data_IF_714802548475
#
_entry.id   IF_714802548475
#
_cell.length_a   1.000
_cell.length_b   1.000
_cell.length_c   1.000
_cell.angle_alpha   90.00
_cell.angle_beta   90.00
_cell.angle_gamma   90.00
#
_symmetry.space_group_name_H-M   'P 1'
#
loop_
_entity.id
_entity.type
_entity.pdbx_description
1 polymer ?
#
# COMPACT_ATOMS: atom_id res chain seq x y z
N UNK A 1 12.24 -5.20 10.82
CA UNK A 1 11.89 -3.90 10.68
C UNK A 1 10.84 -3.51 10.15
N UNK A 2 10.40 -2.52 10.01
CA UNK A 2 9.09 -2.13 9.60
C UNK A 2 9.25 -1.89 8.56
N UNK A 3 8.54 -2.27 7.58
CA UNK A 3 8.54 -1.85 5.95
C UNK A 3 7.97 -0.43 5.77
N UNK A 4 7.83 -0.11 4.20
CA UNK A 4 7.54 1.32 3.95
C UNK A 4 6.63 1.13 4.35
N UNK A 5 5.89 2.60 4.97
CA UNK A 5 4.49 3.15 5.22
C UNK A 5 4.13 3.86 4.52
N UNK A 6 3.14 3.98 4.01
CA UNK A 6 1.87 4.61 3.15
C UNK A 6 0.55 5.52 3.90
N UNK A 7 0.83 6.47 4.19
CA UNK A 7 -0.72 7.70 4.52
C UNK A 7 -1.65 7.12 3.27
N UNK A 8 -2.63 6.97 3.74
CA UNK A 8 -3.38 6.69 2.76
C UNK A 8 -4.40 8.51 2.40
N UNK A 9 -4.57 8.88 1.46
CA UNK A 9 -5.14 10.59 1.42
C UNK A 9 -6.26 10.50 1.77
N UNK A 10 -7.43 9.36 2.33
CA UNK A 10 -8.55 9.55 2.47
C UNK A 10 -8.84 8.93 4.11
N UNK A 11 -7.46 9.00 4.86
CA UNK A 11 -7.12 8.78 6.07
C UNK A 11 -6.42 7.51 6.46
N UNK A 12 -6.11 7.19 7.41
CA UNK A 12 -5.34 5.77 7.50
C UNK A 12 -4.28 5.91 7.18
N UNK A 13 -3.37 4.28 7.22
CA UNK A 13 -1.83 4.14 6.68
C UNK A 13 -1.61 2.78 7.08
N UNK A 14 -0.75 2.46 5.73
CA UNK A 14 -0.53 0.97 5.27
C UNK A 14 1.03 1.10 5.62
N UNK A 15 1.31 -0.47 5.71
CA UNK A 15 2.59 -0.94 5.79
C UNK A 15 2.45 -1.89 4.34
N UNK A 16 4.27 -1.67 3.65
CA UNK A 16 4.09 -2.87 2.78
C UNK A 16 4.89 -3.87 3.49
N UNK A 17 3.72 -5.31 3.03
CA UNK A 17 4.34 -6.39 3.37
C UNK A 17 5.10 -7.05 2.88
N UNK A 18 4.80 -7.11 1.49
CA UNK A 18 5.33 -7.49 -0.11
C UNK A 18 5.55 -6.96 -1.38
N UNK A 19 6.34 -6.94 -1.79
CA UNK A 19 5.97 -6.17 -3.02
C UNK A 19 6.79 -7.49 -4.55
N UNK A 20 6.06 -7.28 -5.46
CA UNK A 20 6.84 -8.41 -7.02
C UNK A 20 6.81 -7.81 -7.74
N UNK A 21 7.67 -7.36 -8.46
CA UNK A 21 6.94 -6.06 -9.62
C UNK A 21 6.33 -5.34 -9.26
N UNK A 22 5.16 -4.95 -9.92
CA UNK A 22 4.12 -4.42 -9.82
C UNK A 22 2.61 -4.66 -8.48
N UNK A 23 3.16 -6.11 -8.01
CA UNK A 23 1.94 -6.81 -7.34
C UNK A 23 2.25 -6.70 -5.94
N UNK A 24 1.63 -5.77 -5.41
CA UNK A 24 1.84 -5.78 -4.03
C UNK A 24 0.75 -6.30 -2.69
N UNK A 25 1.60 -5.96 -1.64
CA UNK A 25 0.64 -6.70 -0.65
C UNK A 25 0.85 -5.71 1.04
N UNK A 26 -0.31 -5.30 1.18
CA UNK A 26 -0.09 -3.94 2.03
C UNK A 26 -0.85 -4.40 3.78
N UNK A 27 -0.26 -4.44 4.92
CA UNK A 27 -0.93 -4.21 5.89
C UNK A 27 -1.42 -2.80 6.39
N UNK A 28 -3.04 -2.68 6.07
CA UNK A 28 -3.61 -1.69 6.15
C UNK A 28 -5.11 -1.37 7.29
N UNK A 29 -4.51 -0.11 7.87
CA UNK A 29 -5.87 0.17 8.92
C UNK A 29 -6.75 0.54 8.72
N UNK A 30 -7.09 0.33 7.30
CA UNK A 30 -8.58 0.73 6.62
C UNK A 30 -8.96 -0.43 5.42
N UNK A 31 -10.04 -0.91 5.66
CA UNK A 31 -10.28 -1.55 4.21
C UNK A 31 -10.68 -0.89 3.21
N UNK A 32 -10.16 -1.57 2.20
CA UNK A 32 -10.40 -1.28 0.58
C UNK A 32 -11.44 -2.26 -0.02
N UNK A 33 -12.62 -1.86 -1.00
CA UNK A 33 -12.99 -3.09 -1.57
C UNK A 33 -12.82 -3.52 -2.59
N UNK A 34 -12.45 -4.64 -2.91
CA UNK A 34 -12.00 -5.23 -4.02
C UNK A 34 -12.25 -4.39 -5.14
N UNK A 35 -11.56 -4.33 -6.31
CA UNK A 35 -12.01 -3.79 -7.88
C UNK A 35 -11.53 -2.06 -7.46
N UNK A 36 -11.60 -1.56 -6.35
CA UNK A 36 -11.56 -0.35 -5.93
C UNK A 36 -9.73 0.24 -6.32
N UNK A 37 -9.54 1.69 -6.05
CA UNK A 37 -8.61 2.15 -6.14
C UNK A 37 -8.31 3.02 -4.63
N UNK A 38 -7.08 3.47 -4.48
CA UNK A 38 -6.77 3.75 -2.82
C UNK A 38 -5.50 4.39 -3.40
N UNK A 39 -5.20 5.56 -2.84
CA UNK A 39 -4.17 6.65 -3.28
C UNK A 39 -3.55 6.99 -1.87
N UNK A 40 -2.53 7.08 -2.17
CA UNK A 40 -2.01 7.56 -0.85
C UNK A 40 -0.47 8.17 -0.40
N UNK A 41 0.48 8.65 0.29
CA UNK A 41 1.89 8.90 0.00
C UNK A 41 2.52 8.16 0.72
N UNK A 42 4.14 7.78 0.21
CA UNK A 42 5.09 6.80 0.78
C UNK A 42 5.72 7.82 1.39
N UNK A 43 6.02 6.88 2.77
CA UNK A 43 7.11 7.83 3.66
C UNK A 43 6.45 8.88 4.37
N UNK A 44 5.27 9.35 4.26
CA UNK A 44 3.91 10.09 4.43
C UNK A 44 3.53 11.64 4.07
N UNK A 45 3.00 12.01 4.96
CA UNK A 45 2.72 13.42 4.02
C UNK A 45 3.61 14.24 3.31
N UNK A 46 3.40 14.51 1.93
CA UNK A 46 4.91 15.19 1.26
C UNK A 46 5.22 13.98 0.67
N UNK A 47 5.38 13.01 0.77
CA UNK A 47 5.91 11.93 -0.29
C UNK A 47 5.49 11.45 -1.30
N UNK A 48 5.67 10.61 -2.32
CA UNK A 48 5.67 10.54 -3.58
C UNK A 48 3.93 9.65 -3.42
N UNK A 49 3.56 10.08 -4.71
CA UNK A 49 2.10 9.24 -4.35
C UNK A 49 2.20 8.08 -5.13
N UNK A 50 0.90 7.27 -4.61
CA UNK A 50 1.07 5.77 -4.78
C UNK A 50 -0.25 5.40 -5.29
N UNK A 51 -0.63 4.89 -6.22
CA UNK A 51 -1.87 4.29 -6.27
C UNK A 51 -2.21 2.98 -6.41
N UNK A 52 -3.18 2.54 -6.17
CA UNK A 52 -3.23 0.85 -5.69
C UNK A 52 -4.58 0.64 -6.14
N UNK A 53 -4.54 -0.20 -7.33
CA UNK A 53 -6.29 -0.98 -7.46
C UNK A 53 -5.74 -2.56 -6.72
N UNK A 54 -6.84 -2.22 -5.93
CA UNK A 54 -6.85 -3.86 -4.52
C UNK A 54 -8.20 -4.65 -5.43
N UNK A 55 -7.64 -5.70 -5.15
CA UNK A 55 -7.81 -6.68 -6.00
C UNK A 55 -8.60 -8.17 -4.42
N UNK A 56 -7.87 -7.69 -3.42
CA UNK A 56 -8.48 -8.66 -2.54
C UNK A 56 -8.19 -7.77 -1.28
N UNK A 57 -8.78 -7.61 -0.13
CA UNK A 57 -9.09 -7.27 0.78
C UNK A 57 -9.57 -8.28 2.39
N UNK A 58 -8.68 -8.58 3.31
CA UNK A 58 -8.82 -9.86 4.18
C UNK A 58 -8.98 -8.70 5.44
N UNK A 59 -10.14 -9.14 6.75
CA UNK A 59 -9.79 -8.38 7.82
C UNK A 59 -8.84 -9.37 8.55
N UNK A 60 -8.01 -9.03 9.92
CA UNK A 60 -7.12 -9.94 10.02
C UNK A 60 -7.75 -9.82 11.43
N UNK A 61 -7.23 -10.66 12.38
CA UNK A 61 -7.42 -10.90 14.29
C UNK A 61 -6.79 -9.48 15.18
N UNK A 62 -6.51 -8.77 14.04
CA UNK A 62 -6.17 -7.40 15.27
C UNK A 62 -6.73 -6.64 14.57
N UNK A 63 -7.48 -6.43 13.87
CA UNK A 63 -8.21 -5.73 13.09
C UNK A 63 -8.19 -5.12 12.25
N UNK A 64 -6.22 -5.38 11.52
CA UNK A 64 -6.13 -4.49 10.66
C UNK A 64 -6.65 -5.16 9.01
N UNK A 65 -6.02 -4.99 8.22
CA UNK A 65 -6.72 -5.68 6.90
C UNK A 65 -5.08 -5.77 6.26
N UNK A 66 -5.09 -7.03 5.37
CA UNK A 66 -3.93 -7.36 4.57
C UNK A 66 -4.89 -7.27 2.70
N UNK A 67 -4.31 -5.80 2.03
CA UNK A 67 -5.00 -5.53 1.17
C UNK A 67 -4.15 -5.75 -0.04
N UNK A 68 -4.18 -7.13 -1.19
CA UNK A 68 -3.40 -7.07 -2.52
C UNK A 68 -3.91 -6.61 -3.55
N UNK A 69 -3.14 -6.08 -4.09
CA UNK A 69 -3.45 -5.34 -5.34
C UNK A 69 -2.27 -4.85 -6.32
N UNK A 70 -2.38 -4.00 -7.07
CA UNK A 70 -1.29 -3.59 -8.37
C UNK A 70 -1.18 -2.02 -8.08
N UNK A 71 0.40 -1.82 -8.13
CA UNK A 71 0.40 -0.44 -8.26
C UNK A 71 0.56 -0.07 -9.47
N UNK A 72 -0.27 1.19 -9.36
CA UNK A 72 -0.89 1.70 -10.74
C UNK A 72 0.08 2.96 -11.03
N UNK A 73 0.30 3.31 -12.28
CA UNK A 73 1.46 4.18 -12.61
C UNK A 73 3.41 4.59 -12.30
N UNK A 74 3.55 2.63 -11.80
CA UNK A 74 5.03 2.77 -11.03
C UNK A 74 6.22 2.91 -11.49
N UNK A 75 6.70 4.34 -11.32
CA UNK A 75 7.92 4.40 -11.70
C UNK A 75 8.99 3.83 -11.17
N UNK A 76 10.25 3.92 -11.40
CA UNK A 76 11.50 3.39 -11.05
C UNK A 76 11.36 4.07 -9.86
N UNK A 77 11.66 5.08 -9.55
CA UNK A 77 11.90 5.53 -8.26
C UNK A 77 10.53 5.32 -6.94
N UNK A 78 9.84 5.30 -7.64
CA UNK A 78 8.85 4.47 -6.74
C UNK A 78 9.03 2.99 -5.98
N UNK A 79 8.91 2.62 -7.24
CA UNK A 79 9.42 1.10 -7.37
C UNK A 79 10.38 0.97 -6.13
N UNK A 80 11.67 1.79 -6.10
CA UNK A 80 13.29 1.74 -5.10
C UNK A 80 12.29 1.98 -3.85
N UNK A 81 11.39 2.93 -3.65
CA UNK A 81 11.15 3.42 -2.11
C UNK A 81 10.34 2.12 -1.99
N UNK A 82 9.24 1.63 -2.50
CA UNK A 82 8.24 1.07 -1.66
C UNK A 82 9.12 -0.40 -1.72
N UNK A 83 10.11 -1.04 -2.75
CA UNK A 83 11.23 -1.93 -1.77
C UNK A 83 12.21 -2.03 -0.85
N UNK A 84 11.95 -0.84 -0.41
CA UNK A 84 13.15 -0.34 0.53
C UNK A 84 12.86 -1.44 1.90
N UNK A 85 11.81 -1.30 2.38
CA UNK A 85 11.48 -2.44 3.85
C UNK A 85 11.32 -3.63 3.57
N UNK A 86 11.20 -4.04 1.95
CA UNK A 86 10.65 -5.56 1.71
C UNK A 86 11.56 -6.31 1.97
#
# INVERSE_FOLDING_TARGET
MAGVRISWAKGGEATVAKLVDDAIALRSSIPSPPGSRIEGAVGGAGGDVVRVKVHSSKRQDDGSFVLEGRVLDMTRALRDKLGEGV
#
